data_IF_838251311726
#
_entry.id   IF_838251311726
#
_cell.length_a   1.000
_cell.length_b   1.000
_cell.length_c   1.000
_cell.angle_alpha   90.00
_cell.angle_beta   90.00
_cell.angle_gamma   90.00
#
_symmetry.space_group_name_H-M   'P 1'
#
loop_
_entity.id
_entity.type
_entity.pdbx_description
1 polymer ?
#
# COMPACT_ATOMS: atom_id res chain seq x y z
N UNK A 1 1.56 -7.93 -7.38
CA UNK A 1 0.36 -9.36 -7.28
C UNK A 1 0.82 -10.42 -6.38
N UNK A 2 1.67 -10.21 -5.15
CA UNK A 2 2.14 -10.77 -4.39
C UNK A 2 1.68 -10.53 -2.79
N UNK A 3 1.33 -9.18 -2.56
CA UNK A 3 0.19 -8.57 -1.32
C UNK A 3 -1.09 -9.15 -1.00
N UNK A 4 -2.01 -8.96 -2.19
CA UNK A 4 -3.19 -9.73 -2.37
C UNK A 4 -3.54 -10.98 -2.28
N UNK A 5 -2.23 -12.25 -2.09
CA UNK A 5 -2.24 -13.51 -1.75
C UNK A 5 -2.32 -13.96 -0.70
N UNK A 6 -1.51 -12.71 0.55
CA UNK A 6 -1.75 -13.11 1.49
C UNK A 6 -2.31 -12.78 2.76
N UNK A 7 -2.87 -11.66 2.44
CA UNK A 7 -4.69 -11.23 3.30
C UNK A 7 -5.09 -12.03 2.84
N UNK A 8 -5.72 -12.71 1.72
CA UNK A 8 -6.86 -13.37 1.74
C UNK A 8 -6.09 -15.20 1.86
N UNK A 9 -5.56 -15.30 2.58
CA UNK A 9 -5.37 -16.90 3.12
C UNK A 9 -5.67 -17.00 4.83
N UNK A 10 -5.84 -15.73 5.14
CA UNK A 10 -5.52 -15.64 7.00
C UNK A 10 -7.08 -15.67 7.33
N UNK A 11 -7.94 -14.99 6.08
CA UNK A 11 -9.55 -14.95 7.03
C UNK A 11 -10.19 -15.79 6.17
N UNK A 12 -10.06 -16.70 5.12
CA UNK A 12 -10.97 -18.04 4.85
C UNK A 12 -11.20 -19.65 5.64
N UNK A 13 -11.75 -18.72 7.05
CA UNK A 13 -12.25 -20.00 8.00
C UNK A 13 -13.24 -19.49 8.92
N UNK A 14 -14.38 -19.45 8.75
CA UNK A 14 -15.70 -19.24 9.22
C UNK A 14 -16.88 -18.93 9.00
N UNK A 15 -18.08 -19.39 8.39
CA UNK A 15 -19.34 -18.65 8.26
C UNK A 15 -19.66 -18.59 6.87
N UNK A 16 -19.75 -19.83 6.32
CA UNK A 16 -20.84 -19.70 5.09
C UNK A 16 -22.37 -19.91 6.01
N UNK A 17 -22.55 -18.69 6.44
CA UNK A 17 -24.18 -18.75 6.80
C UNK A 17 -24.88 -17.50 5.97
N UNK A 18 -26.28 -17.11 6.14
CA UNK A 18 -27.30 -16.30 5.08
C UNK A 18 -26.53 -14.73 5.54
N UNK A 19 -26.01 -15.09 6.90
CA UNK A 19 -25.14 -13.12 6.80
C UNK A 19 -24.17 -12.81 6.54
N UNK A 20 -23.23 -14.38 5.61
CA UNK A 20 -22.44 -13.71 4.35
C UNK A 20 -22.79 -12.74 3.00
N UNK A 21 -24.12 -13.33 2.76
CA UNK A 21 -24.38 -13.01 1.66
C UNK A 21 -24.95 -11.69 1.94
N UNK A 22 -25.75 -11.62 2.97
CA UNK A 22 -26.34 -9.86 3.15
C UNK A 22 -25.50 -8.50 3.46
N UNK A 23 -24.51 -9.30 4.25
CA UNK A 23 -23.42 -8.76 4.38
C UNK A 23 -22.34 -8.20 2.70
N UNK A 24 -22.45 -9.29 2.06
CA UNK A 24 -22.08 -9.14 0.92
C UNK A 24 -22.94 -7.91 -0.05
N UNK A 25 -24.37 -8.51 -0.42
CA UNK A 25 -24.83 -7.23 -1.12
C UNK A 25 -25.48 -6.33 -0.47
N UNK A 26 -25.15 -5.49 0.99
CA UNK A 26 -25.16 -4.61 1.56
C UNK A 26 -23.79 -3.93 0.82
N UNK A 27 -22.30 -4.62 1.45
CA UNK A 27 -20.76 -3.94 1.05
C UNK A 27 -20.96 -3.31 -0.54
N UNK A 28 -22.13 -4.62 -1.62
CA UNK A 28 -21.72 -4.13 -3.13
C UNK A 28 -22.64 -2.91 -3.32
N UNK A 29 -23.85 -2.93 -2.44
CA UNK A 29 -24.82 -1.74 -2.73
C UNK A 29 -23.94 -0.59 -2.14
N UNK A 30 -23.74 -0.61 -1.32
CA UNK A 30 -22.95 0.48 -0.70
C UNK A 30 -21.51 0.77 -1.28
N UNK A 31 -20.62 0.31 -2.37
CA UNK A 31 -19.61 0.36 -2.96
C UNK A 31 -20.49 0.78 -4.73
N UNK A 32 -21.81 0.73 -4.96
CA UNK A 32 -22.06 1.18 -6.09
C UNK A 32 -22.63 2.50 -5.93
N UNK A 33 -23.15 2.88 -4.72
CA UNK A 33 -23.68 4.46 -4.26
C UNK A 33 -22.84 4.95 -3.67
N UNK A 34 -21.12 4.79 -2.99
CA UNK A 34 -19.96 5.55 -2.72
C UNK A 34 -18.85 4.73 -3.16
N UNK A 35 -18.62 4.44 -4.73
CA UNK A 35 -17.59 4.03 -4.94
C UNK A 35 -16.00 4.41 -4.46
N UNK A 36 -15.45 3.41 -3.92
CA UNK A 36 -14.40 3.69 -3.07
C UNK A 36 -13.59 3.85 -3.99
N UNK A 37 -12.13 4.77 -4.56
CA UNK A 37 -11.24 5.07 -5.01
C UNK A 37 -11.48 6.24 -6.80
N UNK A 38 -12.69 6.93 -6.22
CA UNK A 38 -12.91 7.94 -7.20
C UNK A 38 -12.13 8.72 -7.13
N UNK A 39 -11.58 9.06 -6.05
CA UNK A 39 -10.28 10.35 -5.74
C UNK A 39 -8.88 9.40 -5.86
N UNK A 40 -8.08 10.59 -6.03
CA UNK A 40 -6.60 10.77 -6.11
C UNK A 40 -6.26 10.63 -4.90
N UNK A 41 -5.61 9.68 -3.71
CA UNK A 41 -5.14 9.94 -2.69
C UNK A 41 -3.92 10.65 -2.45
N UNK A 42 -3.40 11.02 -3.48
CA UNK A 42 -2.56 12.06 -3.37
C UNK A 42 -2.91 13.23 -3.26
N UNK A 43 -3.82 13.66 -4.54
CA UNK A 43 -3.92 15.40 -4.89
C UNK A 43 -5.41 15.49 -5.02
N UNK A 44 -6.32 14.34 -4.92
CA UNK A 44 -7.66 14.74 -3.94
C UNK A 44 -8.16 14.51 -6.29
N UNK A 45 -8.07 14.75 -7.28
CA UNK A 45 -8.31 14.76 -7.95
C UNK A 45 -9.42 13.37 -8.80
N UNK A 46 -10.36 13.45 -9.11
CA UNK A 46 -11.67 12.86 -9.77
C UNK A 46 -10.40 12.03 -11.04
N UNK A 47 -10.52 10.52 -10.49
CA UNK A 47 -9.50 9.54 -11.18
C UNK A 47 -10.87 8.50 -11.69
N UNK A 48 -10.77 7.92 -12.98
CA UNK A 48 -11.66 6.88 -13.21
C UNK A 48 -11.53 5.47 -12.43
N UNK A 49 -12.60 5.18 -11.20
CA UNK A 49 -12.93 3.99 -10.75
C UNK A 49 -12.94 2.30 -11.21
N UNK A 50 -11.81 2.21 -12.55
CA UNK A 50 -11.79 0.89 -13.02
C UNK A 50 -10.52 0.67 -12.55
N UNK A 51 -9.80 1.64 -11.93
CA UNK A 51 -7.94 1.31 -11.94
C UNK A 51 -7.97 0.97 -10.12
N UNK A 52 -7.17 -0.42 -10.24
CA UNK A 52 -7.17 -1.43 -9.02
C UNK A 52 -6.31 -0.30 -7.84
N UNK A 53 -6.33 1.21 -8.25
CA UNK A 53 -5.54 1.22 -6.71
C UNK A 53 -5.80 3.40 -7.17
N UNK A 54 -5.78 3.65 -5.94
CA UNK A 54 -6.60 5.09 -5.73
C UNK A 54 -5.56 6.21 -6.07
N UNK A 55 -4.59 6.28 -7.17
CA UNK A 55 -3.83 6.91 -7.72
C UNK A 55 -4.34 7.84 -9.08
N UNK A 56 -3.86 8.74 -9.24
CA UNK A 56 -3.79 9.37 -11.21
C UNK A 56 -2.40 9.18 -11.37
N UNK A 57 -2.33 9.04 -12.87
CA UNK A 57 -1.52 8.88 -13.69
C UNK A 57 -0.23 9.81 -13.29
N UNK A 58 -0.25 10.97 -13.11
CA UNK A 58 0.44 12.23 -12.56
C UNK A 58 1.36 11.54 -11.53
N UNK A 59 0.41 11.46 -10.78
CA UNK A 59 0.79 11.27 -8.88
C UNK A 59 1.79 9.67 -8.82
N UNK A 60 0.94 8.90 -9.82
CA UNK A 60 2.21 7.51 -9.68
C UNK A 60 3.33 7.85 -10.51
N UNK A 61 3.48 8.94 -11.37
CA UNK A 61 4.75 9.24 -11.57
C UNK A 61 5.73 9.72 -11.00
N UNK A 62 4.97 10.60 -10.19
CA UNK A 62 5.75 11.44 -9.12
C UNK A 62 6.43 10.79 -7.76
N UNK A 63 5.87 9.33 -7.69
CA UNK A 63 6.29 8.40 -6.90
C UNK A 63 7.65 7.79 -6.71
N UNK A 64 8.42 7.94 -5.77
CA UNK A 64 9.71 7.35 -5.62
C UNK A 64 9.93 6.15 -5.70
N UNK A 65 9.18 5.09 -6.80
CA UNK A 65 9.07 3.98 -6.41
C UNK A 65 10.28 3.15 -6.51
N UNK A 66 10.34 1.75 -5.57
CA UNK A 66 11.80 1.27 -5.24
C UNK A 66 12.07 0.29 -6.18
N UNK A 67 12.42 0.36 -7.15
CA UNK A 67 11.68 -0.65 -8.01
C UNK A 67 13.85 -1.53 -8.61
N UNK A 68 14.47 -1.05 -7.57
CA UNK A 68 16.06 -0.74 -7.82
C UNK A 68 16.55 -2.17 -6.76
N UNK A 69 17.96 -1.85 -6.00
CA UNK A 69 18.58 -2.75 -5.45
C UNK A 69 18.02 -2.23 -4.46
N UNK A 70 18.15 -3.42 -3.06
CA UNK A 70 16.92 -3.23 -1.99
C UNK A 70 18.01 -4.08 -0.82
N UNK A 71 17.70 -3.37 0.19
CA UNK A 71 18.59 -4.45 1.42
C UNK A 71 17.48 -5.34 1.60
N UNK A 72 18.45 -6.62 1.77
CA UNK A 72 17.82 -8.27 1.83
C UNK A 72 16.81 -8.64 3.42
N UNK A 73 17.76 -7.07 4.09
CA UNK A 73 16.75 -7.43 5.55
C UNK A 73 15.67 -6.31 5.69
N UNK A 74 15.69 -5.04 5.42
CA UNK A 74 14.63 -4.61 5.73
C UNK A 74 14.24 -4.00 4.62
N UNK A 75 14.62 -4.21 3.46
CA UNK A 75 13.64 -3.46 2.22
C UNK A 75 14.17 -2.34 1.37
N UNK A 76 15.02 -1.30 2.32
CA UNK A 76 15.61 0.04 1.96
C UNK A 76 16.24 -0.09 1.03
N UNK A 77 15.50 1.32 -0.17
CA UNK A 77 16.80 1.46 -1.50
C UNK A 77 18.03 1.32 -0.91
N UNK A 78 18.63 0.67 -1.54
CA UNK A 78 20.39 0.87 -2.17
C UNK A 78 21.03 1.13 -3.22
N UNK A 79 21.74 2.47 -3.18
CA UNK A 79 22.13 3.01 -4.06
C UNK A 79 22.60 1.97 -5.25
N UNK A 80 23.10 2.16 -6.57
CA UNK A 80 23.85 1.25 -7.47
C UNK A 80 25.16 1.29 -7.22
N UNK A 81 25.78 1.70 -6.56
CA UNK A 81 27.45 2.14 -6.33
C UNK A 81 27.70 0.73 -5.25
N UNK A 82 26.64 0.74 -4.33
CA UNK A 82 26.67 0.04 -3.09
C UNK A 82 26.72 -1.49 -3.19
N UNK A 83 27.80 -2.58 -3.14
CA UNK A 83 28.06 -3.75 -3.23
C UNK A 83 27.82 -4.78 -2.21
N UNK A 84 27.39 -4.29 -1.39
CA UNK A 84 26.62 -5.08 -0.06
C UNK A 84 25.28 -5.33 -0.08
N UNK A 85 24.62 -6.47 0.50
CA UNK A 85 23.35 -7.10 0.01
C UNK A 85 22.33 -6.39 1.20
N UNK A 86 23.03 -5.42 2.61
CA UNK A 86 22.61 -5.37 3.84
C UNK A 86 22.94 -3.72 4.18
N UNK A 87 22.10 -3.40 4.08
CA UNK A 87 22.24 -1.29 4.50
C UNK A 87 23.28 -1.38 5.80
N UNK A 88 23.60 -0.30 5.93
CA UNK A 88 24.26 0.07 7.15
C UNK A 88 24.10 -0.34 8.39
N UNK A 89 22.90 0.37 8.33
CA UNK A 89 21.90 -0.10 10.24
C UNK A 89 21.57 -1.25 10.04
N UNK A 90 21.71 -2.38 9.07
CA UNK A 90 21.09 -3.85 9.11
C UNK A 90 22.18 -4.50 9.42
N UNK A 91 23.24 -3.72 9.18
CA UNK A 91 24.86 -4.61 9.64
C UNK A 91 25.58 -4.69 10.92
N UNK A 92 24.96 -3.33 11.26
CA UNK A 92 25.01 -2.67 12.69
C UNK A 92 24.24 -3.39 13.69
N UNK A 93 23.16 -3.31 13.38
CA UNK A 93 22.00 -3.22 14.18
C UNK A 93 21.17 -4.75 13.80
N UNK A 94 21.02 -5.61 15.27
CA UNK A 94 20.55 -6.93 15.18
C UNK A 94 18.67 -6.83 15.47
N UNK A 95 18.58 -6.36 13.91
CA UNK A 95 16.81 -6.14 14.09
C UNK A 95 16.33 -7.54 14.74
N UNK A 96 14.62 -7.78 14.98
CA UNK A 96 14.32 -8.70 15.62
C UNK A 96 13.59 -9.58 14.60
N UNK A 97 13.11 -8.43 13.43
CA UNK A 97 12.03 -8.85 12.29
C UNK A 97 13.19 -9.97 11.56
N UNK A 98 12.03 -10.61 10.88
CA UNK A 98 12.46 -11.59 9.83
C UNK A 98 13.13 -10.94 8.40
N UNK A 99 12.50 -9.82 7.92
CA UNK A 99 12.74 -9.39 6.80
C UNK A 99 11.49 -8.32 6.18
N UNK A 100 12.13 -7.14 6.11
CA UNK A 100 10.94 -5.92 5.58
C UNK A 100 10.87 -6.15 4.16
N UNK A 101 10.40 -5.50 3.22
CA UNK A 101 9.74 -4.98 2.03
C UNK A 101 9.84 -3.23 1.98
N UNK A 102 10.11 -2.54 0.89
CA UNK A 102 9.70 -1.33 1.01
C UNK A 102 9.48 -1.05 -0.43
N UNK A 103 8.30 -0.73 -1.11
CA UNK A 103 7.46 -0.25 -2.50
C UNK A 103 7.99 0.80 -2.62
N UNK A 104 7.89 1.91 -1.84
CA UNK A 104 8.49 3.19 -2.06
C UNK A 104 9.85 4.13 -1.35
N UNK A 105 10.63 5.01 -2.06
CA UNK A 105 11.59 5.20 -1.25
C UNK A 105 10.67 6.62 -0.61
N UNK A 106 11.16 7.20 0.88
CA UNK A 106 10.51 7.91 1.63
C UNK A 106 11.03 9.22 1.33
N UNK A 107 10.29 10.14 0.51
CA UNK A 107 10.27 11.56 0.13
C UNK A 107 9.68 12.76 0.59
N UNK A 108 9.55 13.72 -0.02
CA UNK A 108 8.32 14.81 1.21
C UNK A 108 7.04 15.07 0.08
N UNK A 109 6.94 13.85 -1.09
CA UNK A 109 5.40 13.24 -1.82
C UNK A 109 4.88 12.30 -0.66
N UNK A 110 5.55 11.37 -0.66
CA UNK A 110 5.44 10.06 -0.04
C UNK A 110 5.05 10.46 1.65
N UNK A 111 5.91 11.48 1.97
CA UNK A 111 5.37 12.17 3.48
C UNK A 111 4.36 12.77 3.70
N UNK A 112 3.51 13.45 2.29
CA UNK A 112 2.63 14.46 2.26
C UNK A 112 1.39 13.15 2.55
N UNK A 113 1.23 12.46 1.36
CA UNK A 113 0.66 11.35 1.78
C UNK A 113 0.46 10.96 2.72
N UNK A 114 1.09 10.10 3.85
CA UNK A 114 1.17 9.26 5.00
C UNK A 114 0.83 10.74 5.79
N UNK A 115 0.73 11.76 5.68
CA UNK A 115 0.23 12.49 6.88
C UNK A 115 -1.31 13.01 6.79
N UNK A 116 -1.40 13.02 5.49
CA UNK A 116 -3.14 12.81 4.69
C UNK A 116 -3.46 11.56 5.42
N UNK A 117 -3.43 10.37 5.23
CA UNK A 117 -3.56 9.30 6.03
C UNK A 117 -4.00 9.14 7.10
N UNK A 118 -2.95 9.76 8.03
CA UNK A 118 -2.65 9.83 9.27
C UNK A 118 -3.72 10.73 9.78
N UNK A 119 -3.76 11.86 9.60
CA UNK A 119 -4.42 13.21 10.59
C UNK A 119 -5.43 14.01 9.38
N UNK A 120 -5.54 13.77 8.63
CA UNK A 120 -6.33 14.57 7.28
C UNK A 120 -7.62 13.68 7.30
N UNK A 121 -7.85 12.50 7.98
CA UNK A 121 -9.41 12.19 7.77
C UNK A 121 -9.53 11.03 6.62
N UNK A 122 -8.27 11.06 5.97
CA UNK A 122 -8.07 10.39 4.80
C UNK A 122 -8.36 8.68 5.09
N UNK A 123 -9.10 8.42 5.38
CA UNK A 123 -9.01 7.08 6.32
C UNK A 123 -9.35 5.78 4.78
N UNK A 124 -10.20 6.04 4.28
CA UNK A 124 -10.33 5.24 3.13
C UNK A 124 -9.19 4.67 2.26
N UNK A 125 -7.32 5.38 2.62
CA UNK A 125 -6.12 4.47 1.49
C UNK A 125 -5.86 3.70 2.46
N UNK A 126 -6.81 3.30 3.48
CA UNK A 126 -6.11 2.32 4.05
C UNK A 126 -7.23 1.40 4.08
N UNK A 127 -8.25 1.07 2.89
CA UNK A 127 -9.19 -0.36 2.62
C UNK A 127 -8.66 -1.39 1.34
#
# INVERSE_FOLDING_TARGET
>A
MILTRWINRNFRGKEMGEQGVLRKTLEALSEAVFPSNIYCACCGRLIDGTRPYALCDSCMKKMHWNNGRTCEKCGKALPETYRGGRCYSCMESNHSFRKGYSCLTYGLYEREMILDYKYNGKGYLGK
#
